data_IF_083850250819
#
_entry.id   IF_083850250819
#
_cell.length_a   1.000
_cell.length_b   1.000
_cell.length_c   1.000
_cell.angle_alpha   90.00
_cell.angle_beta   90.00
_cell.angle_gamma   90.00
#
_symmetry.space_group_name_H-M   'P 1'
#
loop_
_entity.id
_entity.type
_entity.pdbx_description
1 polymer ?
#
# COMPACT_ATOMS: atom_id res chain seq x y z
N UNK A 1 34.94 -24.74 -5.82
CA UNK A 1 34.27 -24.41 -4.43
C UNK A 1 33.24 -23.70 -4.42
N UNK A 2 32.20 -24.33 -3.51
CA UNK A 2 31.20 -23.67 -2.96
C UNK A 2 31.10 -22.56 -2.09
N UNK A 3 30.43 -21.99 -2.09
CA UNK A 3 30.63 -20.85 -0.94
C UNK A 3 29.37 -20.77 -0.51
N UNK A 4 29.33 -21.06 0.31
CA UNK A 4 27.85 -21.15 1.41
C UNK A 4 27.56 -19.89 2.20
N UNK A 5 27.05 -18.78 2.18
CA UNK A 5 26.42 -17.40 3.10
C UNK A 5 25.43 -18.38 3.67
N UNK A 6 25.55 -17.46 4.89
CA UNK A 6 24.38 -17.53 5.81
C UNK A 6 23.72 -16.29 6.48
N UNK A 7 23.05 -16.15 5.72
CA UNK A 7 22.20 -14.57 6.65
C UNK A 7 21.67 -14.95 7.86
N UNK A 8 21.58 -14.40 8.68
CA UNK A 8 20.67 -13.97 9.82
C UNK A 8 20.13 -12.70 9.96
N UNK A 9 18.89 -12.88 10.53
CA UNK A 9 18.32 -11.20 10.41
C UNK A 9 16.76 -11.43 11.46
N UNK A 10 16.22 -10.26 11.85
CA UNK A 10 15.29 -10.51 13.04
C UNK A 10 14.30 -9.73 11.77
N UNK A 11 13.13 -10.54 12.06
CA UNK A 11 11.89 -10.08 11.39
C UNK A 11 11.40 -9.19 12.42
N UNK A 12 11.25 -7.96 12.05
CA UNK A 12 10.61 -6.37 12.00
C UNK A 12 9.32 -6.12 12.58
N UNK A 13 8.53 -6.12 13.59
CA UNK A 13 7.00 -5.82 13.72
C UNK A 13 6.74 -4.88 13.49
N UNK A 14 7.26 -4.12 12.18
CA UNK A 14 6.70 -2.59 11.84
C UNK A 14 6.91 -2.22 10.05
N UNK A 15 6.41 -1.29 9.53
CA UNK A 15 5.43 -1.12 8.58
C UNK A 15 7.75 -0.82 7.61
N UNK A 16 7.02 -1.72 6.49
CA UNK A 16 8.76 -1.71 5.41
C UNK A 16 8.57 -0.09 5.17
N UNK A 17 9.43 -0.11 5.31
CA UNK A 17 10.35 1.20 4.93
C UNK A 17 10.80 2.14 6.19
N UNK A 18 10.01 1.92 7.22
CA UNK A 18 9.77 2.42 8.56
C UNK A 18 12.11 1.88 9.41
N UNK A 19 12.55 1.70 8.39
CA UNK A 19 13.92 1.47 8.57
C UNK A 19 14.92 2.52 8.77
N UNK A 20 15.66 2.60 10.02
CA UNK A 20 17.09 3.95 9.68
C UNK A 20 17.76 3.77 8.85
N UNK A 21 18.59 4.75 8.95
CA UNK A 21 19.25 5.28 7.41
C UNK A 21 19.98 3.99 7.58
N UNK A 22 20.86 3.56 8.68
CA UNK A 22 21.59 1.97 8.79
C UNK A 22 20.73 1.05 7.51
N UNK A 23 19.74 0.73 7.86
CA UNK A 23 19.05 -0.69 7.38
C UNK A 23 19.00 -0.44 5.58
N UNK A 24 18.49 0.88 5.72
CA UNK A 24 18.82 1.00 3.68
C UNK A 24 20.15 0.54 3.42
N UNK A 25 21.12 0.90 4.22
CA UNK A 25 22.53 0.68 3.94
C UNK A 25 23.07 -0.95 4.11
N UNK A 26 22.31 -1.42 4.75
CA UNK A 26 22.53 -2.67 4.53
C UNK A 26 21.92 -4.01 3.60
N UNK A 27 20.83 -3.32 3.14
CA UNK A 27 19.79 -3.65 2.09
C UNK A 27 20.87 -3.20 0.77
N UNK A 28 21.50 -2.40 0.55
CA UNK A 28 22.37 -1.97 -0.89
C UNK A 28 23.44 -2.71 -0.84
N UNK A 29 24.02 -2.69 0.34
CA UNK A 29 25.06 -3.71 0.35
C UNK A 29 24.77 -5.43 0.24
N UNK A 30 23.85 -5.70 0.54
CA UNK A 30 23.19 -7.04 0.29
C UNK A 30 22.68 -7.11 -1.10
N UNK A 31 22.39 -6.50 -2.19
CA UNK A 31 21.93 -6.42 -3.06
C UNK A 31 23.46 -6.76 -3.83
N UNK A 32 24.25 -5.87 -3.86
CA UNK A 32 25.84 -5.39 -4.49
C UNK A 32 26.63 -6.82 -4.40
N UNK A 33 26.25 -7.30 -3.08
CA UNK A 33 26.61 -8.79 -2.91
C UNK A 33 26.25 -9.74 -4.28
N UNK A 34 24.50 -9.44 -3.94
CA UNK A 34 23.91 -10.42 -4.67
C UNK A 34 24.35 -10.18 -6.17
N UNK A 35 24.71 -9.31 -6.84
CA UNK A 35 25.46 -8.53 -7.95
C UNK A 35 26.23 -9.03 -8.87
N UNK A 36 27.11 -10.08 -7.57
CA UNK A 36 28.64 -10.64 -8.20
C UNK A 36 29.72 -9.95 -7.42
N UNK A 37 29.59 -8.93 -6.29
CA UNK A 37 30.89 -9.06 -5.74
C UNK A 37 30.96 -9.99 -4.38
N UNK A 38 31.07 -11.25 -4.66
CA UNK A 38 31.30 -12.40 -3.76
C UNK A 38 32.41 -12.50 -2.95
N UNK A 39 33.58 -11.18 -3.24
CA UNK A 39 34.67 -11.04 -2.69
C UNK A 39 34.71 -10.07 -1.61
N UNK A 40 33.51 -9.07 -1.63
CA UNK A 40 33.16 -8.41 -0.11
C UNK A 40 32.59 -8.50 0.72
N UNK A 41 32.58 -9.91 0.91
CA UNK A 41 32.43 -11.16 2.07
C UNK A 41 32.91 -11.20 3.17
N UNK A 42 33.47 -10.49 4.28
CA UNK A 42 34.59 -10.94 5.18
C UNK A 42 34.22 -12.34 5.16
N UNK A 43 35.33 -13.12 5.41
CA UNK A 43 35.71 -14.78 5.88
C UNK A 43 34.90 -15.25 7.38
N UNK A 44 34.13 -16.21 7.57
CA UNK A 44 34.15 -16.18 9.21
C UNK A 44 34.97 -16.36 9.67
N UNK A 45 36.29 -16.70 9.38
CA UNK A 45 37.42 -16.65 10.16
C UNK A 45 38.09 -15.06 10.74
N UNK A 46 37.72 -14.23 10.35
CA UNK A 46 37.89 -12.68 10.61
C UNK A 46 37.28 -12.26 12.06
N UNK A 47 35.79 -13.08 12.23
CA UNK A 47 34.64 -13.26 13.24
C UNK A 47 35.19 -13.84 14.35
N UNK A 48 36.13 -14.56 14.60
CA UNK A 48 36.32 -15.37 16.05
C UNK A 48 36.53 -14.98 16.87
N UNK A 49 36.58 -13.96 17.01
CA UNK A 49 36.22 -13.10 18.68
C UNK A 49 34.85 -12.55 19.04
N UNK A 50 34.10 -12.67 17.95
CA UNK A 50 32.77 -11.90 18.31
C UNK A 50 31.37 -12.63 17.44
N UNK A 51 31.41 -13.74 18.68
CA UNK A 51 30.36 -14.66 19.27
C UNK A 51 28.70 -13.51 18.52
N UNK A 52 28.14 -13.84 17.03
CA UNK A 52 27.12 -13.13 17.51
C UNK A 52 25.72 -13.86 18.60
N UNK A 53 25.13 -13.38 19.17
CA UNK A 53 24.31 -13.82 20.73
C UNK A 53 22.76 -14.02 19.49
N UNK A 54 22.65 -15.00 19.35
CA UNK A 54 21.27 -15.70 18.90
C UNK A 54 20.19 -15.20 19.43
N UNK A 55 19.29 -14.55 19.46
CA UNK A 55 18.59 -14.18 20.49
C UNK A 55 17.87 -15.29 20.80
N UNK A 56 17.30 -15.45 22.06
CA UNK A 56 16.39 -16.58 22.60
C UNK A 56 14.93 -16.75 22.13
N UNK A 57 14.36 -17.68 20.99
CA UNK A 57 13.39 -17.82 20.52
C UNK A 57 12.13 -17.62 21.40
N UNK A 58 10.94 -17.05 20.97
CA UNK A 58 10.01 -17.19 22.08
C UNK A 58 9.75 -18.72 21.90
N UNK A 59 8.84 -18.82 22.89
CA UNK A 59 8.07 -20.49 23.24
C UNK A 59 7.09 -21.21 22.25
N UNK A 60 7.35 -20.24 20.85
CA UNK A 60 6.27 -20.55 19.69
C UNK A 60 7.02 -21.74 19.03
N UNK A 61 6.79 -22.82 18.52
CA UNK A 61 7.47 -23.51 17.51
C UNK A 61 7.51 -23.29 16.83
N UNK A 62 8.42 -23.54 16.26
CA UNK A 62 9.42 -22.96 15.00
C UNK A 62 8.77 -22.98 13.74
N UNK A 63 7.85 -21.75 13.17
CA UNK A 63 7.23 -21.90 12.15
C UNK A 63 7.98 -22.31 10.47
N UNK A 64 8.51 -23.34 9.89
CA UNK A 64 9.11 -23.76 8.81
C UNK A 64 8.12 -23.52 7.79
N UNK A 65 8.25 -22.25 6.84
CA UNK A 65 7.73 -22.19 5.75
C UNK A 65 8.35 -22.69 4.43
N UNK A 66 7.42 -23.85 4.04
CA UNK A 66 8.14 -24.40 2.62
C UNK A 66 7.67 -23.45 1.66
N UNK A 67 8.80 -23.41 0.50
CA UNK A 67 8.60 -22.77 -0.72
C UNK A 67 7.38 -22.83 -1.75
N UNK A 68 6.43 -23.85 -1.39
CA UNK A 68 5.03 -24.31 -1.83
C UNK A 68 4.21 -23.60 -0.78
N UNK A 69 3.31 -23.37 -1.20
CA UNK A 69 2.23 -22.29 -0.01
C UNK A 69 1.28 -23.54 -0.58
N UNK A 70 1.01 -24.04 1.00
CA UNK A 70 0.27 -24.59 1.67
C UNK A 70 -1.32 -23.98 1.32
N UNK A 71 -2.85 -24.78 1.16
CA UNK A 71 -3.93 -23.79 1.26
C UNK A 71 -4.42 -23.41 2.57
N UNK A 72 -3.97 -24.41 3.29
CA UNK A 72 -4.91 -24.46 5.20
C UNK A 72 -4.09 -22.98 5.37
N UNK A 73 -2.52 -23.16 5.39
CA UNK A 73 -1.73 -21.77 5.66
C UNK A 73 -1.82 -20.57 5.22
N UNK A 74 -2.29 -20.97 3.88
CA UNK A 74 -2.83 -19.38 3.33
C UNK A 74 -3.98 -19.10 3.76
N UNK A 75 -5.49 -19.98 3.72
CA UNK A 75 -6.04 -19.89 4.61
C UNK A 75 -5.90 -18.75 5.88
N UNK A 76 -5.38 -19.05 6.57
CA UNK A 76 -5.15 -18.62 7.99
C UNK A 76 -4.45 -17.16 7.65
N UNK A 77 -3.20 -17.05 6.90
CA UNK A 77 -2.76 -16.04 6.89
C UNK A 77 -3.70 -14.88 5.95
N UNK A 78 -4.87 -15.08 5.22
CA UNK A 78 -5.61 -14.08 4.52
C UNK A 78 -6.35 -13.90 5.77
N UNK A 79 -6.76 -14.66 6.49
CA UNK A 79 -8.31 -14.11 7.32
C UNK A 79 -7.17 -13.11 8.94
N UNK A 80 -5.70 -13.28 8.84
CA UNK A 80 -5.13 -12.07 9.59
C UNK A 80 -4.01 -11.22 8.82
N UNK A 81 -4.65 -11.31 7.75
CA UNK A 81 -3.73 -9.92 6.66
C UNK A 81 -4.11 -8.67 7.10
N UNK A 82 -3.06 -7.63 6.65
CA UNK A 82 -3.07 -6.09 7.47
C UNK A 82 -3.94 -5.60 5.88
N UNK A 83 -3.90 -6.29 4.77
CA UNK A 83 -4.36 -5.92 3.56
C UNK A 83 -6.27 -5.34 3.84
N UNK A 84 -6.91 -6.45 4.82
CA UNK A 84 -8.08 -5.82 4.93
C UNK A 84 -8.69 -4.95 5.92
N UNK A 85 -7.72 -4.81 6.93
CA UNK A 85 -7.40 -3.34 7.29
C UNK A 85 -7.05 -2.17 6.36
N UNK A 86 -6.64 -2.41 5.74
CA UNK A 86 -6.39 -1.25 4.72
C UNK A 86 -6.98 -1.11 3.55
N UNK A 87 -8.22 -2.07 3.10
CA UNK A 87 -9.06 -1.69 2.31
C UNK A 87 -10.42 -1.45 2.87
N UNK A 88 -10.17 -1.63 4.12
CA UNK A 88 -11.17 -1.12 5.48
C UNK A 88 -11.43 0.53 5.34
N UNK A 89 -10.29 1.10 5.52
CA UNK A 89 -9.85 2.14 5.34
C UNK A 89 -10.38 2.60 4.18
N UNK A 90 -9.76 2.62 3.31
CA UNK A 90 -10.13 2.90 1.63
C UNK A 90 -11.90 2.50 1.36
N UNK A 91 -12.46 1.60 1.80
CA UNK A 91 -13.76 1.73 1.60
C UNK A 91 -14.46 2.36 2.75
N UNK A 92 -14.14 2.53 3.60
CA UNK A 92 -14.92 3.41 5.22
C UNK A 92 -14.48 4.74 4.73
N UNK A 93 -15.19 5.50 4.33
CA UNK A 93 -15.52 6.62 4.02
C UNK A 93 -15.91 7.08 5.64
N UNK A 94 -14.82 8.10 6.05
CA UNK A 94 -15.32 9.01 7.55
C UNK A 94 -16.49 9.87 7.77
N UNK A 95 -16.94 9.57 6.29
CA UNK A 95 -18.26 10.56 5.86
C UNK A 95 -19.40 9.82 6.09
N UNK A 96 -19.83 8.70 6.79
CA UNK A 96 -20.73 7.78 6.91
C UNK A 96 -21.99 8.16 7.71
N UNK A 97 -21.89 9.63 7.60
CA UNK A 97 -23.34 10.10 7.83
C UNK A 97 -24.37 11.22 6.94
N UNK A 98 -23.45 11.16 5.75
CA UNK A 98 -24.70 11.16 4.22
C UNK A 98 -25.66 10.16 4.35
N UNK A 99 -26.73 9.81 4.77
CA UNK A 99 -27.53 9.18 4.49
C UNK A 99 -28.72 9.75 3.67
N UNK A 100 -28.20 9.62 2.86
CA UNK A 100 -29.10 10.15 0.97
C UNK A 100 -30.28 9.61 1.42
N UNK A 101 -31.45 10.11 1.85
CA UNK A 101 -32.69 9.84 1.54
C UNK A 101 -32.97 9.68 0.43
N UNK A 102 -34.13 8.59 0.25
CA UNK A 102 -34.76 8.21 -0.60
C UNK A 102 -35.30 9.34 -1.97
N UNK A 103 -34.97 9.92 -2.83
CA UNK A 103 -35.22 11.13 -3.85
C UNK A 103 -36.47 10.44 -3.92
N UNK A 104 -37.60 11.30 -3.87
CA UNK A 104 -39.21 11.22 -4.32
C UNK A 104 -39.14 10.96 -5.79
N UNK A 105 -38.59 11.58 -6.51
CA UNK A 105 -37.59 11.69 -8.41
C UNK A 105 -36.32 11.14 -8.28
N UNK A 106 -36.25 10.41 -9.87
CA UNK A 106 -35.07 9.77 -9.96
C UNK A 106 -34.42 10.47 -10.09
N UNK A 107 -32.69 10.32 -9.63
CA UNK A 107 -31.75 11.67 -9.96
C UNK A 107 -31.69 11.70 -11.28
N UNK A 108 -31.07 12.40 -11.51
CA UNK A 108 -30.46 13.23 -13.44
C UNK A 108 -28.94 12.81 -13.26
N UNK A 109 -28.68 12.64 -14.43
CA UNK A 109 -26.98 12.51 -14.46
C UNK A 109 -26.39 13.01 -13.73
N UNK A 110 -26.80 14.53 -14.25
CA UNK A 110 -25.63 15.42 -13.39
C UNK A 110 -26.00 15.52 -12.02
N UNK A 111 -27.22 14.85 -11.18
CA UNK A 111 -27.05 15.00 -9.92
C UNK A 111 -26.57 13.40 -9.11
N UNK A 112 -26.11 12.65 -10.05
CA UNK A 112 -25.79 11.57 -9.83
C UNK A 112 -23.82 11.58 -9.75
N UNK A 113 -23.54 11.98 -11.28
CA UNK A 113 -22.26 12.82 -10.91
C UNK A 113 -21.79 13.50 -9.31
N UNK A 114 -22.34 14.52 -9.30
CA UNK A 114 -22.45 15.05 -8.34
C UNK A 114 -22.12 14.31 -6.69
N UNK A 115 -23.23 13.42 -6.89
CA UNK A 115 -23.17 12.58 -5.63
C UNK A 115 -22.19 11.73 -5.55
N UNK A 116 -21.66 10.85 -6.77
CA UNK A 116 -20.75 10.24 -6.85
C UNK A 116 -18.95 11.11 -6.66
N UNK A 117 -18.87 12.00 -6.92
CA UNK A 117 -17.99 12.71 -7.16
C UNK A 117 -17.70 13.52 -5.02
N UNK A 118 -18.96 13.60 -4.73
CA UNK A 118 -18.86 13.93 -3.43
C UNK A 118 -18.70 12.88 -2.32
N UNK A 119 -18.57 11.26 -2.95
CA UNK A 119 -18.13 9.84 -2.61
C UNK A 119 -19.90 9.50 -1.67
N UNK A 120 -21.13 10.10 -1.67
CA UNK A 120 -22.07 10.12 -1.48
C UNK A 120 -22.38 8.40 -1.52
N UNK A 121 -21.97 7.99 -2.84
CA UNK A 121 -22.15 6.96 -3.69
C UNK A 121 -21.13 6.31 -3.74
N UNK A 122 -20.22 6.13 -2.71
CA UNK A 122 -19.14 4.96 -2.51
C UNK A 122 -19.72 3.86 -2.13
N UNK A 123 -20.52 3.08 -3.39
CA UNK A 123 -21.25 1.83 -3.11
C UNK A 123 -21.06 0.98 -4.50
N UNK A 124 -21.58 -0.33 -4.47
CA UNK A 124 -21.82 -1.41 -5.41
C UNK A 124 -22.73 -0.66 -5.94
N UNK A 125 -23.17 -0.27 -7.46
CA UNK A 125 -24.07 0.11 -8.84
C UNK A 125 -24.34 -1.31 -9.88
N UNK A 126 -25.29 -1.46 -9.92
CA UNK A 126 -25.40 -2.59 -10.65
C UNK A 126 -26.16 -3.75 -10.01
N UNK A 127 -26.37 -4.60 -10.75
CA UNK A 127 -27.26 -6.06 -10.48
C UNK A 127 -26.19 -7.28 -10.93
N UNK A 128 -26.05 -8.41 -10.58
CA UNK A 128 -25.37 -9.03 -10.89
C UNK A 128 -23.94 -8.80 -11.87
N UNK A 129 -23.54 -9.97 -13.39
CA UNK A 129 -22.55 -9.38 -14.06
C UNK A 129 -22.06 -8.21 -14.18
N UNK A 130 -22.97 -6.72 -14.34
CA UNK A 130 -22.90 -5.51 -14.53
C UNK A 130 -22.68 -4.87 -12.51
N UNK A 131 -22.43 -5.50 -11.85
CA UNK A 131 -21.66 -4.67 -10.71
C UNK A 131 -20.48 -4.49 -10.62
N UNK A 132 -20.51 -3.25 -10.79
CA UNK A 132 -19.29 -1.98 -10.53
C UNK A 132 -19.37 -1.32 -8.77
N UNK A 133 -18.31 -1.40 -8.31
CA UNK A 133 -17.95 -0.27 -7.32
C UNK A 133 -17.56 0.49 -8.06
N UNK A 134 -17.87 1.80 -7.56
CA UNK A 134 -18.14 3.48 -7.91
C UNK A 134 -17.19 4.16 -6.84
N UNK A 135 -16.10 4.60 -7.17
CA UNK A 135 -15.52 5.52 -5.69
C UNK A 135 -15.39 6.53 -6.37
N UNK A 136 -15.65 7.95 -5.57
CA UNK A 136 -15.25 9.35 -5.40
C UNK A 136 -13.87 9.47 -5.09
N UNK A 137 -13.06 10.04 -5.59
CA UNK A 137 -11.94 10.34 -5.73
C UNK A 137 -11.80 12.03 -5.35
N UNK A 138 -11.75 13.25 -4.54
CA UNK A 138 -11.48 14.67 -4.23
C UNK A 138 -9.52 14.21 -3.95
N UNK A 139 -8.70 14.98 -4.99
CA UNK A 139 -7.34 14.99 -4.38
C UNK A 139 -6.77 16.25 -4.53
N UNK A 140 -6.28 16.78 -3.75
CA UNK A 140 -6.17 18.44 -3.49
C UNK A 140 -4.71 18.84 -3.84
N UNK A 141 -4.44 19.15 -5.37
CA UNK A 141 -3.16 19.87 -5.88
C UNK A 141 -2.79 21.75 -5.66
N UNK A 142 -1.93 21.78 -5.38
CA UNK A 142 -1.28 22.94 -4.98
C UNK A 142 -0.65 23.09 -6.56
N UNK A 143 -1.49 24.11 -7.76
CA UNK A 143 -0.41 24.52 -8.58
C UNK A 143 0.33 26.07 -8.02
N UNK A 144 1.44 26.08 -8.04
CA UNK A 144 2.03 27.66 -7.93
C UNK A 144 2.29 28.09 -9.34
N UNK A 145 2.49 29.28 -9.52
CA UNK A 145 2.33 30.13 -10.57
C UNK A 145 3.08 31.44 -9.95
N UNK A 146 4.06 31.64 -10.63
CA UNK A 146 4.90 32.70 -10.67
C UNK A 146 4.95 34.14 -11.01
N UNK A 147 4.09 35.07 -10.70
CA UNK A 147 3.34 36.39 -11.54
C UNK A 147 4.17 36.93 -12.59
N UNK A 148 4.08 36.85 -13.48
CA UNK A 148 4.67 37.53 -14.79
C UNK A 148 5.10 38.96 -15.10
N UNK A 149 4.50 40.05 -13.75
CA UNK A 149 4.66 41.16 -13.21
C UNK A 149 6.13 41.44 -12.31
N UNK A 150 5.70 39.98 -11.47
CA UNK A 150 6.74 40.66 -10.23
C UNK A 150 7.61 39.26 -10.06
N UNK A 151 8.91 38.79 -10.38
CA UNK A 151 8.97 37.42 -9.80
C UNK A 151 9.25 36.97 -8.71
N UNK A 152 9.04 37.99 -8.01
CA UNK A 152 9.36 37.81 -6.18
C UNK A 152 8.21 37.21 -5.24
N UNK A 153 6.86 37.60 -6.32
CA UNK A 153 5.53 37.01 -5.70
C UNK A 153 5.14 35.30 -6.37
N UNK A 154 4.98 34.72 -5.60
CA UNK A 154 4.47 33.00 -5.68
C UNK A 154 3.38 33.15 -5.32
N UNK A 155 1.95 32.99 -6.22
CA UNK A 155 0.51 32.50 -6.33
C UNK A 155 0.34 31.23 -6.26
N UNK A 156 0.13 30.81 -4.99
CA UNK A 156 -0.58 29.58 -5.06
C UNK A 156 -1.87 29.02 -4.77
N UNK A 157 -2.58 28.49 -6.28
CA UNK A 157 -3.82 28.17 -5.91
C UNK A 157 -3.85 26.66 -5.80
N UNK A 158 -5.14 26.45 -4.29
CA UNK A 158 -5.46 24.99 -4.11
C UNK A 158 -6.22 24.80 -5.16
N UNK A 159 -6.34 23.60 -5.71
CA UNK A 159 -7.23 23.41 -7.47
C UNK A 159 -7.10 22.11 -6.42
N UNK A 160 -8.71 21.59 -6.50
CA UNK A 160 -9.69 20.40 -5.75
C UNK A 160 -10.19 19.58 -7.10
N UNK A 161 -8.77 18.48 -7.53
CA UNK A 161 -9.24 17.40 -8.67
C UNK A 161 -10.36 16.79 -8.07
N UNK A 162 -11.48 16.79 -8.62
CA UNK A 162 -12.25 15.18 -8.12
C UNK A 162 -12.60 14.11 -9.80
N UNK A 163 -12.10 13.05 -9.51
CA UNK A 163 -12.23 11.99 -10.40
C UNK A 163 -13.23 11.01 -9.66
N UNK A 164 -13.81 10.27 -10.87
CA UNK A 164 -14.73 8.82 -10.33
C UNK A 164 -14.12 7.47 -10.63
N UNK A 165 -13.85 7.27 -9.69
CA UNK A 165 -13.35 5.46 -10.29
C UNK A 165 -14.19 4.17 -10.55
N UNK A 166 -14.58 3.45 -11.66
CA UNK A 166 -15.59 2.42 -11.62
C UNK A 166 -14.37 1.03 -11.46
N UNK A 167 -15.03 0.03 -10.68
CA UNK A 167 -14.41 -0.89 -10.25
C UNK A 167 -15.14 -2.09 -10.68
N UNK A 168 -15.12 -2.55 -12.65
CA UNK A 168 -16.10 -4.08 -12.33
C UNK A 168 -15.47 -5.22 -11.47
N UNK A 169 -16.72 -6.26 -11.58
CA UNK A 169 -16.54 -7.40 -11.01
C UNK A 169 -15.27 -8.26 -11.68
N UNK A 170 -14.99 -8.11 -12.98
CA UNK A 170 -14.04 -8.62 -13.43
C UNK A 170 -12.46 -8.03 -13.18
N UNK A 171 -12.35 -6.98 -12.09
CA UNK A 171 -11.50 -6.49 -12.32
C UNK A 171 -10.01 -5.07 -12.76
N UNK A 172 -11.21 -4.57 -13.47
CA UNK A 172 -11.12 -3.49 -14.58
C UNK A 172 -11.63 -2.24 -13.82
N UNK A 173 -10.24 -1.44 -13.92
CA UNK A 173 -10.29 -0.03 -13.31
C UNK A 173 -10.56 0.57 -14.25
N UNK A 174 -11.95 1.85 -14.11
CA UNK A 174 -11.56 2.97 -15.64
C UNK A 174 -11.61 4.40 -14.69
N UNK A 175 -10.78 4.89 -14.72
CA UNK A 175 -11.33 6.52 -14.48
C UNK A 175 -12.07 7.30 -15.34
N UNK A 176 -13.24 8.17 -15.02
CA UNK A 176 -14.17 9.03 -15.67
C UNK A 176 -13.86 10.15 -15.54
N UNK A 177 -13.36 10.86 -16.00
CA UNK A 177 -13.05 12.68 -15.59
C UNK A 177 -13.90 13.39 -15.84
#
# INVERSE_FOLDING_TARGET
MYKQVVIVGIRRSGPIGAGDASDKHMLKQLVEIGKGDKDALASLEEFVDQPYMIPVASNDEPMFRAAIADVEELRQDVTHSPVFSTVEKMMGSTSSHASLSTPLLPFRRTHMATLMAAGALNSAVGIGDNRHLVVGVTKKTIESVIDENDPTKEIRTEVYKTAIRLYSADGRITELE
#
